data_IF_705716699496
#
_entry.id   IF_705716699496
#
_cell.length_a   1.000
_cell.length_b   1.000
_cell.length_c   1.000
_cell.angle_alpha   90.00
_cell.angle_beta   90.00
_cell.angle_gamma   90.00
#
_symmetry.space_group_name_H-M   'P 1'
#
loop_
_entity.id
_entity.type
_entity.pdbx_description
1 polymer ?
#
# COMPACT_ATOMS: atom_id res chain seq x y z
N UNK A 1 -11.65 3.15 27.32
CA UNK A 1 -12.25 3.28 25.83
C UNK A 1 -11.20 3.54 24.84
N UNK A 2 -10.08 4.53 24.83
CA UNK A 2 -9.23 4.91 23.83
C UNK A 2 -8.08 3.79 23.59
N UNK A 3 -7.66 2.54 24.10
CA UNK A 3 -7.28 1.48 24.30
C UNK A 3 -7.92 0.67 23.42
N UNK A 4 -9.23 0.28 23.21
CA UNK A 4 -10.15 -0.30 22.51
C UNK A 4 -10.18 0.03 21.01
N UNK A 5 -10.11 1.22 21.04
CA UNK A 5 -10.03 2.26 19.42
C UNK A 5 -8.92 1.86 18.89
N UNK A 6 -7.85 2.18 19.51
CA UNK A 6 -6.43 1.33 19.49
C UNK A 6 -6.42 0.00 18.72
N UNK A 7 -6.78 -0.89 19.34
CA UNK A 7 -6.88 -2.04 18.97
C UNK A 7 -7.96 -2.37 17.39
N UNK A 8 -9.16 -1.62 17.40
CA UNK A 8 -9.64 -1.72 16.28
C UNK A 8 -9.20 -1.34 14.86
N UNK A 9 -8.49 -0.35 15.31
CA UNK A 9 -7.72 0.56 14.01
C UNK A 9 -6.47 -0.19 13.73
N UNK A 10 -6.00 -0.90 14.02
CA UNK A 10 -4.97 -1.52 14.22
C UNK A 10 -5.51 -3.16 13.64
N UNK A 11 -6.66 -3.72 13.76
CA UNK A 11 -7.08 -4.87 12.93
C UNK A 11 -7.67 -4.47 12.07
N UNK A 12 -8.32 -3.58 11.53
CA UNK A 12 -8.85 -2.63 10.43
C UNK A 12 -7.44 -2.42 8.86
N UNK A 13 -6.64 -1.78 10.00
CA UNK A 13 -5.43 -1.34 9.06
C UNK A 13 -4.36 -3.03 8.21
N UNK A 14 -4.96 -3.78 9.17
CA UNK A 14 -4.33 -5.53 8.69
C UNK A 14 -5.09 -6.17 7.84
N UNK A 15 -6.85 -5.84 8.47
CA UNK A 15 -7.60 -6.23 7.48
C UNK A 15 -7.54 -5.64 6.13
N UNK A 16 -7.47 -4.45 6.10
CA UNK A 16 -7.51 -3.90 4.39
C UNK A 16 -5.70 -4.12 3.92
N UNK A 17 -4.96 -4.16 4.84
CA UNK A 17 -3.69 -4.64 3.98
C UNK A 17 -3.86 -6.22 3.15
N UNK A 18 -4.24 -6.93 3.73
CA UNK A 18 -4.71 -7.97 3.70
C UNK A 18 -5.89 -8.44 2.63
N UNK A 19 -6.36 -7.59 2.18
CA UNK A 19 -7.54 -7.56 1.22
C UNK A 19 -6.96 -6.66 0.25
N UNK A 20 -5.81 -5.92 0.18
CA UNK A 20 -5.05 -5.11 -0.86
C UNK A 20 -5.77 -4.25 -1.04
N UNK A 21 -6.75 -3.59 0.42
CA UNK A 21 -7.73 -2.31 -0.09
C UNK A 21 -7.14 -1.42 -0.19
N UNK A 22 -6.61 -0.53 -0.71
CA UNK A 22 -5.42 0.67 -0.94
C UNK A 22 -6.21 2.08 -0.55
N UNK A 23 -7.59 1.75 -0.96
CA UNK A 23 -8.73 3.18 -0.40
C UNK A 23 -8.80 2.87 1.10
N UNK A 24 -8.67 1.43 1.25
CA UNK A 24 -9.65 1.39 3.23
C UNK A 24 -8.05 1.90 3.86
N UNK A 25 -7.08 1.27 3.24
CA UNK A 25 -6.08 1.65 4.11
C UNK A 25 -5.36 2.96 4.39
N UNK A 26 -6.17 4.10 3.21
CA UNK A 26 -5.88 5.53 3.50
C UNK A 26 -6.93 6.12 3.90
N UNK A 27 -8.08 4.98 4.33
CA UNK A 27 -8.93 6.01 5.37
C UNK A 27 -9.28 5.48 6.97
N UNK A 28 -8.24 4.06 7.42
CA UNK A 28 -7.79 3.67 8.62
C UNK A 28 -6.57 4.68 9.06
N UNK A 29 -5.75 5.09 7.86
CA UNK A 29 -4.61 5.77 8.40
C UNK A 29 -4.92 7.15 8.82
N UNK A 30 -5.68 7.81 8.16
CA UNK A 30 -6.78 8.70 8.42
C UNK A 30 -6.83 8.93 9.81
N UNK A 31 -7.68 8.12 10.65
CA UNK A 31 -8.57 7.37 11.55
C UNK A 31 -7.65 7.64 12.76
N UNK A 32 -6.44 6.98 12.35
CA UNK A 32 -5.12 6.82 12.75
C UNK A 32 -4.16 8.13 13.49
N UNK A 33 -4.22 8.49 12.04
CA UNK A 33 -3.56 10.16 12.85
C UNK A 33 -4.17 11.09 13.67
N UNK A 34 -5.75 11.21 13.54
CA UNK A 34 -6.79 11.96 14.24
C UNK A 34 -6.84 10.92 15.50
N UNK A 35 -6.54 9.97 15.93
CA UNK A 35 -6.36 9.59 17.20
C UNK A 35 -5.24 10.05 17.50
N UNK A 36 -4.34 9.97 16.77
CA UNK A 36 -2.89 9.94 17.72
C UNK A 36 -2.49 11.18 18.31
N UNK A 37 -3.32 12.34 17.37
CA UNK A 37 -3.14 13.60 17.62
C UNK A 37 -4.15 13.72 19.14
N UNK A 38 -5.21 13.17 19.14
CA UNK A 38 -6.14 12.89 20.10
C UNK A 38 -5.33 12.68 21.08
N UNK A 39 -4.65 11.91 21.43
CA UNK A 39 -3.90 11.02 22.19
C UNK A 39 -3.08 11.89 22.98
N UNK A 40 -2.10 12.41 22.47
CA UNK A 40 -0.96 13.47 22.43
C UNK A 40 -1.77 14.55 23.42
N UNK A 41 -2.54 15.24 22.46
CA UNK A 41 -3.61 16.67 23.30
C UNK A 41 -3.91 16.07 24.55
N UNK A 42 -4.36 14.62 25.12
CA UNK A 42 -4.79 14.47 26.28
C UNK A 42 -3.73 13.91 27.01
N UNK A 43 -2.81 14.04 26.79
CA UNK A 43 -1.42 13.64 27.72
C UNK A 43 -1.52 12.42 28.35
N UNK A 44 -2.13 11.17 27.48
CA UNK A 44 -2.73 10.04 27.29
C UNK A 44 -1.33 8.71 27.43
N UNK A 45 -0.63 9.29 26.61
CA UNK A 45 0.94 8.79 25.54
C UNK A 45 1.35 7.18 26.60
N UNK A 46 1.75 7.36 27.54
CA UNK A 46 2.76 6.49 28.54
C UNK A 46 1.60 5.48 29.56
N UNK A 47 -0.14 6.13 29.56
CA UNK A 47 -1.32 5.14 30.02
C UNK A 47 -1.35 4.17 28.80
N UNK A 48 -1.03 4.28 27.33
CA UNK A 48 -1.11 3.83 26.17
C UNK A 48 0.14 3.42 25.58
N UNK A 49 1.07 3.11 25.93
CA UNK A 49 2.07 2.77 25.68
C UNK A 49 2.58 1.44 24.87
N UNK A 50 2.38 0.72 25.64
CA UNK A 50 1.61 -0.80 24.88
C UNK A 50 1.14 -0.69 23.42
N UNK A 51 -0.41 -0.44 23.75
CA UNK A 51 -0.80 -0.30 22.48
C UNK A 51 -0.86 0.63 21.67
N UNK A 52 0.10 1.48 21.51
CA UNK A 52 0.82 2.47 20.82
C UNK A 52 2.02 1.91 20.16
N UNK A 53 2.71 0.90 20.67
CA UNK A 53 3.79 0.02 20.56
C UNK A 53 3.37 -0.85 19.43
N UNK A 54 2.36 -1.21 19.62
CA UNK A 54 1.25 -2.40 18.56
C UNK A 54 1.00 -1.48 17.63
N UNK A 55 0.79 -0.84 17.17
CA UNK A 55 -0.14 -0.02 16.39
C UNK A 55 1.30 0.34 15.72
N UNK A 56 2.42 1.28 16.22
CA UNK A 56 3.49 1.27 15.00
C UNK A 56 3.97 0.03 14.81
N UNK A 57 4.56 -1.12 14.99
CA UNK A 57 4.59 -2.26 14.95
C UNK A 57 3.71 -2.77 13.54
N UNK A 58 2.39 -2.46 13.28
CA UNK A 58 1.51 -3.03 12.23
C UNK A 58 1.87 -1.77 11.21
N UNK A 59 1.80 -1.13 11.72
CA UNK A 59 1.98 -0.05 10.36
C UNK A 59 3.24 0.19 9.89
N UNK A 60 3.88 -0.22 10.28
CA UNK A 60 5.65 -0.84 9.70
C UNK A 60 5.13 -1.83 8.95
N UNK A 61 4.52 -2.56 9.22
CA UNK A 61 4.10 -3.83 8.31
C UNK A 61 3.34 -3.45 7.21
N UNK A 62 2.56 -3.11 7.48
CA UNK A 62 1.28 -2.88 6.13
C UNK A 62 2.17 -1.79 5.37
N UNK A 63 3.14 -0.55 5.83
CA UNK A 63 3.84 0.22 4.65
C UNK A 63 4.77 -0.34 4.33
N UNK A 64 5.31 -1.58 4.77
CA UNK A 64 6.18 -2.50 4.02
C UNK A 64 5.63 -3.26 2.71
N UNK A 65 4.22 -3.85 3.21
CA UNK A 65 3.52 -4.40 2.14
C UNK A 65 3.47 -3.69 1.12
N UNK A 66 2.72 -2.39 1.55
CA UNK A 66 2.10 -1.17 0.11
C UNK A 66 3.74 -0.58 -0.84
N UNK A 67 4.39 -0.98 -0.02
CA UNK A 67 6.00 -1.03 -0.79
C UNK A 67 6.28 -2.14 -2.12
N UNK A 68 6.25 -3.00 -1.28
CA UNK A 68 6.02 -4.76 -2.26
C UNK A 68 5.23 -4.39 -3.45
N UNK A 69 4.02 -4.57 -2.74
CA UNK A 69 2.82 -4.47 -3.99
C UNK A 69 3.27 -3.11 -5.10
N UNK A 70 3.62 -2.06 -4.61
CA UNK A 70 3.97 -1.04 -5.55
C UNK A 70 5.48 -1.10 -6.46
N UNK A 71 6.05 -1.99 -5.92
CA UNK A 71 7.41 -2.75 -6.61
C UNK A 71 6.99 -3.55 -7.73
N UNK A 72 6.10 -4.72 -7.43
CA UNK A 72 5.41 -5.72 -7.94
C UNK A 72 5.12 -4.50 -9.33
N UNK A 73 3.92 -3.93 -9.19
CA UNK A 73 3.16 -3.12 -10.30
C UNK A 73 3.84 -2.33 -10.87
N UNK A 74 5.28 -1.80 -11.00
CA UNK A 74 6.42 -1.19 -11.22
C UNK A 74 6.81 -2.33 -12.12
N UNK A 75 7.48 -3.37 -11.76
CA UNK A 75 7.62 -4.38 -12.69
C UNK A 75 6.91 -4.63 -13.47
N UNK A 76 6.11 -5.03 -13.28
CA UNK A 76 4.59 -5.61 -14.14
C UNK A 76 4.49 -4.60 -15.42
N UNK A 77 4.01 -3.42 -14.78
CA UNK A 77 4.42 -2.03 -15.79
C UNK A 77 5.54 -2.12 -17.15
N UNK A 78 6.74 -2.18 -16.20
CA UNK A 78 7.76 -2.25 -17.20
C UNK A 78 7.79 -3.57 -18.14
N UNK A 79 7.96 -4.61 -17.92
CA UNK A 79 7.34 -6.10 -18.63
C UNK A 79 6.48 -5.84 -19.97
N UNK A 80 5.24 -5.16 -19.38
CA UNK A 80 4.06 -4.67 -20.49
C UNK A 80 4.50 -3.61 -21.34
N UNK A 81 5.16 -2.58 -21.02
CA UNK A 81 5.64 -1.70 -21.82
C UNK A 81 6.95 -2.47 -23.05
N UNK A 82 7.42 -3.19 -22.13
CA UNK A 82 9.03 -3.79 -23.20
C UNK A 82 8.32 -4.87 -24.27
N UNK A 83 6.70 -5.55 -23.70
CA UNK A 83 6.70 -7.07 -24.96
C UNK A 83 5.75 -5.84 -25.86
N UNK A 84 5.23 -4.77 -25.23
CA UNK A 84 4.53 -4.03 -26.48
C UNK A 84 5.51 -3.61 -27.61
N UNK A 85 6.61 -2.70 -26.82
CA UNK A 85 7.66 -2.18 -27.99
C UNK A 85 8.28 -3.66 -28.95
N UNK A 86 8.49 -4.89 -28.08
CA UNK A 86 8.68 -6.06 -28.78
C UNK A 86 7.77 -6.80 -30.20
N UNK A 87 6.40 -6.43 -29.82
CA UNK A 87 5.49 -6.91 -30.83
C UNK A 87 5.41 -5.96 -31.82
N UNK A 88 5.42 -4.26 -31.52
CA UNK A 88 5.56 -3.14 -32.67
C UNK A 88 6.71 -3.53 -33.60
N UNK A 89 7.47 -3.82 -32.61
CA UNK A 89 9.14 -3.86 -34.01
C UNK A 89 8.80 -5.45 -34.67
N UNK A 90 8.08 -6.33 -34.34
CA UNK A 90 7.73 -7.72 -34.57
C UNK A 90 6.83 -7.10 -36.20
N UNK A 91 5.63 -6.12 -36.00
CA UNK A 91 4.63 -5.98 -37.07
C UNK A 91 5.10 -4.84 -37.88
N UNK A 92 6.46 -4.18 -37.36
CA UNK A 92 7.12 -3.11 -38.85
C UNK A 92 7.56 -3.88 -39.67
N UNK A 93 8.75 -4.88 -38.68
CA UNK A 93 9.51 -5.76 -39.69
C UNK A 93 8.62 -6.64 -40.73
N UNK A 94 7.75 -7.21 -40.22
CA UNK A 94 6.87 -7.75 -40.55
C UNK A 94 6.37 -7.22 -42.34
N UNK A 95 5.75 -6.08 -41.85
CA UNK A 95 4.90 -5.46 -42.75
C UNK A 95 6.22 -4.41 -43.93
N UNK A 96 7.13 -4.12 -43.59
CA UNK A 96 8.19 -3.65 -44.56
C UNK A 96 9.23 -4.87 -45.50
N UNK A 97 8.82 -6.30 -44.93
CA UNK A 97 9.36 -7.55 -45.69
C UNK A 97 7.99 -7.87 -46.72
N UNK A 98 6.98 -7.55 -46.77
CA UNK A 98 5.57 -7.39 -47.22
C UNK A 98 5.51 -6.54 -49.01
N UNK A 99 6.55 -5.08 -48.41
CA UNK A 99 6.17 -4.23 -49.16
C UNK A 99 7.68 -4.76 -50.55
N UNK A 100 8.57 -5.44 -50.22
CA UNK A 100 9.69 -5.75 -51.11
C UNK A 100 9.56 -7.13 -52.49
N UNK A 101 8.24 -7.81 -52.17
CA UNK A 101 7.88 -8.79 -52.88
C UNK A 101 7.32 -8.53 -54.00
#
# INVERSE_FOLDING_TARGET
MTSKRILQLNQALEQAAFDENWNEIRRVDAQISDLLRAIREQGLYENLHHELDQLRRSHARVAKMCREQHDLLRIKLQQYQQNREGLQAYEMFSASDEENE
#
